data_IF_283278042971
#
_entry.id   IF_283278042971
#
_cell.length_a   1.000
_cell.length_b   1.000
_cell.length_c   1.000
_cell.angle_alpha   90.00
_cell.angle_beta   90.00
_cell.angle_gamma   90.00
#
_symmetry.space_group_name_H-M   'P 1'
#
loop_
_entity.id
_entity.type
_entity.pdbx_description
1 polymer ?
#
# COMPACT_ATOMS: atom_id res chain seq x y z
N UNK A 1 10.77 -16.53 13.93
CA UNK A 1 10.69 -16.79 12.62
C UNK A 1 9.44 -15.53 12.04
N UNK A 2 10.88 -14.44 11.32
CA UNK A 2 10.27 -12.99 10.64
C UNK A 2 9.08 -13.94 9.62
N UNK A 3 7.90 -13.26 9.65
CA UNK A 3 6.68 -12.88 8.77
C UNK A 3 6.95 -12.00 7.80
N UNK A 4 6.88 -12.72 6.33
CA UNK A 4 6.84 -11.79 5.26
C UNK A 4 5.50 -11.08 5.06
N UNK A 5 5.43 -9.79 4.87
CA UNK A 5 3.90 -9.44 4.86
C UNK A 5 3.92 -8.34 3.58
N UNK A 6 2.80 -8.61 2.35
CA UNK A 6 2.62 -6.85 1.29
C UNK A 6 1.18 -6.10 2.24
N UNK A 7 1.42 -4.87 2.31
CA UNK A 7 0.38 -4.23 2.99
C UNK A 7 -0.17 -3.76 1.66
N UNK A 8 -1.21 -3.53 2.02
CA UNK A 8 -2.19 -3.33 0.57
C UNK A 8 -3.42 -1.87 1.19
N UNK A 9 -2.55 -0.31 0.84
CA UNK A 9 -3.27 0.48 1.78
C UNK A 9 -3.73 1.95 0.57
N UNK A 10 -4.55 2.58 1.48
CA UNK A 10 -5.13 3.73 1.00
C UNK A 10 -4.65 4.98 1.74
N UNK A 11 -2.71 5.42 2.05
CA UNK A 11 -2.89 5.89 3.12
C UNK A 11 -3.34 7.12 3.53
N UNK A 12 -4.29 6.95 4.85
CA UNK A 12 -4.52 8.30 5.63
C UNK A 12 -3.30 8.07 6.75
N UNK A 13 -3.85 9.27 7.98
CA UNK A 13 -2.59 9.10 8.99
C UNK A 13 -2.78 8.17 10.11
N UNK A 14 -3.55 6.93 9.80
CA UNK A 14 -3.79 5.80 10.77
C UNK A 14 -2.78 5.00 9.73
N UNK A 15 -3.06 4.90 8.55
CA UNK A 15 -2.39 3.80 7.86
C UNK A 15 -0.70 4.48 7.97
N UNK A 16 -0.49 5.49 7.61
CA UNK A 16 0.96 5.71 7.39
C UNK A 16 1.68 5.29 9.24
N UNK A 17 0.86 5.41 10.38
CA UNK A 17 1.02 5.33 11.35
C UNK A 17 1.29 3.09 11.47
N UNK A 18 0.65 2.61 11.06
CA UNK A 18 0.39 1.25 10.64
C UNK A 18 1.73 0.71 10.13
N UNK A 19 1.94 1.28 8.78
CA UNK A 19 3.40 1.19 8.34
C UNK A 19 4.69 1.70 8.80
N UNK A 20 4.56 2.61 9.37
CA UNK A 20 5.72 2.77 10.44
C UNK A 20 5.80 1.91 11.26
N UNK A 21 4.73 1.33 12.11
CA UNK A 21 4.86 0.12 13.24
C UNK A 21 5.61 -1.23 12.52
N UNK A 22 5.02 -1.50 10.84
CA UNK A 22 5.36 -2.45 10.38
C UNK A 22 6.56 -2.87 10.53
N UNK A 23 7.20 -1.26 9.62
CA UNK A 23 8.99 -0.93 9.33
C UNK A 23 9.85 -1.23 10.60
N UNK A 24 9.61 -1.50 11.68
CA UNK A 24 10.36 -1.08 12.70
C UNK A 24 10.15 -2.19 13.59
N UNK A 25 9.31 -3.02 12.77
CA UNK A 25 8.58 -4.33 13.77
C UNK A 25 10.53 -5.17 13.55
N UNK A 26 10.74 -6.27 14.69
CA UNK A 26 11.86 -7.43 14.17
C UNK A 26 11.00 -8.60 13.76
N UNK A 27 9.55 -8.85 13.82
CA UNK A 27 8.74 -9.93 13.93
C UNK A 27 8.45 -9.83 12.17
N UNK A 28 8.19 -8.78 11.35
CA UNK A 28 7.83 -8.68 9.86
C UNK A 28 8.98 -7.95 9.26
N UNK A 29 8.48 -8.56 8.24
CA UNK A 29 9.49 -8.30 6.90
C UNK A 29 8.46 -7.98 5.47
N UNK A 30 8.66 -6.78 5.67
CA UNK A 30 7.64 -5.66 4.34
C UNK A 30 8.03 -5.85 3.17
N UNK A 31 7.81 -7.03 2.24
CA UNK A 31 8.41 -7.45 0.89
C UNK A 31 7.93 -6.19 0.02
N UNK A 32 6.65 -5.59 0.23
CA UNK A 32 6.34 -4.57 -0.52
C UNK A 32 5.16 -3.99 -0.42
N UNK A 33 4.73 -2.60 -0.46
CA UNK A 33 3.42 -1.85 -0.19
C UNK A 33 2.80 -1.47 -1.59
N UNK A 34 1.47 -1.88 -1.74
CA UNK A 34 0.44 -2.10 -2.94
C UNK A 34 -0.40 -1.15 -2.52
N UNK A 35 -0.59 0.12 -3.43
CA UNK A 35 -1.85 0.98 -3.33
C UNK A 35 -3.02 1.21 -3.96
N UNK A 36 -4.06 1.84 -3.59
CA UNK A 36 -5.17 1.24 -3.93
C UNK A 36 -5.90 3.12 -3.75
N UNK A 37 -6.95 3.37 -4.72
CA UNK A 37 -7.64 4.57 -4.56
C UNK A 37 -8.71 4.13 -3.01
N UNK A 38 -9.19 5.13 -2.22
CA UNK A 38 -9.70 5.10 -1.48
C UNK A 38 -9.82 6.08 -0.48
N UNK A 39 -9.18 6.43 0.35
CA UNK A 39 -9.59 7.69 1.42
C UNK A 39 -8.79 9.11 0.52
N UNK A 40 -7.96 8.82 -0.76
CA UNK A 40 -7.98 9.68 -1.52
C UNK A 40 -7.88 8.92 -2.98
N UNK A 41 -7.60 10.06 -4.32
CA UNK A 41 -7.38 9.07 -5.71
C UNK A 41 -5.98 8.18 -5.33
N UNK A 42 -5.61 7.00 -6.23
CA UNK A 42 -4.42 6.66 -6.52
C UNK A 42 -3.26 7.26 -6.42
N UNK A 43 -3.23 7.95 -7.44
CA UNK A 43 -1.83 8.97 -7.15
C UNK A 43 -1.74 9.75 -6.09
N UNK A 44 -2.30 9.98 -5.34
CA UNK A 44 -2.16 10.19 -3.83
C UNK A 44 -1.97 9.95 -3.00
N UNK A 45 -2.71 8.48 -2.70
CA UNK A 45 -2.27 7.12 -2.05
C UNK A 45 -0.85 6.69 -2.37
N UNK A 46 -0.43 6.67 -3.54
CA UNK A 46 0.83 6.27 -4.09
C UNK A 46 1.93 7.23 -3.68
N UNK A 47 1.89 8.33 -4.04
CA UNK A 47 2.63 9.37 -3.21
C UNK A 47 2.91 9.53 -1.92
N UNK A 48 2.32 9.36 -1.12
CA UNK A 48 1.95 9.25 0.26
C UNK A 48 2.76 8.37 0.87
N UNK A 49 2.50 7.14 0.14
CA UNK A 49 3.12 5.96 0.96
C UNK A 49 4.69 6.07 0.40
N UNK A 50 5.04 6.41 -0.43
CA UNK A 50 6.64 6.94 -0.87
C UNK A 50 7.05 7.90 -0.07
N UNK A 51 6.22 8.91 0.90
CA UNK A 51 6.81 9.96 1.54
C UNK A 51 6.93 8.74 2.77
N UNK A 52 6.39 8.34 3.13
CA UNK A 52 5.97 7.45 4.75
C UNK A 52 7.29 6.71 4.47
N UNK A 53 7.54 6.23 3.28
CA UNK A 53 8.77 4.91 3.19
C UNK A 53 9.91 5.85 3.41
N UNK A 54 10.27 7.30 2.71
CA UNK A 54 11.32 7.90 2.86
C UNK A 54 11.40 8.53 4.10
N UNK A 55 10.56 9.27 4.72
CA UNK A 55 10.30 9.36 5.90
C UNK A 55 11.11 8.65 7.11
N UNK A 56 10.65 7.18 6.76
CA UNK A 56 11.41 5.97 7.57
C UNK A 56 12.59 5.75 7.38
N UNK A 57 12.92 5.94 6.00
CA UNK A 57 14.65 5.67 5.72
C UNK A 57 14.33 4.39 4.70
N UNK A 58 13.55 4.25 4.34
CA UNK A 58 12.88 2.41 3.87
C UNK A 58 12.93 2.65 2.28
N UNK A 59 13.42 3.35 1.83
CA UNK A 59 13.51 3.49 0.44
C UNK A 59 13.73 2.31 -0.91
N UNK A 60 13.93 1.42 0.16
CA UNK A 60 14.51 -0.09 -0.62
C UNK A 60 12.98 -1.03 -0.97
N UNK A 61 12.24 -0.40 0.09
CA UNK A 61 10.75 -1.03 -0.12
C UNK A 61 9.75 -1.05 -1.65
N UNK A 62 9.58 -2.11 -2.84
CA UNK A 62 9.10 -1.65 -3.56
C UNK A 62 7.28 -0.74 -3.20
N UNK A 63 6.84 0.25 -4.03
CA UNK A 63 5.81 0.23 -4.06
C UNK A 63 4.83 0.07 -5.41
N UNK A 64 3.89 -0.40 -5.47
CA UNK A 64 3.43 -0.92 -6.43
C UNK A 64 1.96 0.17 -6.43
N UNK A 65 1.38 0.68 -7.72
CA UNK A 65 -0.07 1.04 -7.98
C UNK A 65 -0.79 0.20 -8.68
N UNK A 66 -2.23 0.27 -7.80
CA UNK A 66 -3.17 -0.59 -7.79
C UNK A 66 -4.43 -0.08 -8.65
N UNK A 67 -5.38 -0.44 -8.07
CA UNK A 67 -7.21 0.32 -8.45
C UNK A 67 -7.09 1.55 -8.19
N UNK A 68 -7.72 2.20 -9.63
CA UNK A 68 -8.31 3.61 -9.08
C UNK A 68 -9.59 3.86 -8.55
N UNK A 69 -10.46 3.31 -8.86
CA UNK A 69 -11.52 2.91 -8.85
C UNK A 69 -12.53 1.04 -8.22
N UNK A 70 -13.08 1.47 -7.05
CA UNK A 70 -13.47 0.15 -6.71
C UNK A 70 -14.25 -0.54 -7.73
N UNK A 71 -14.78 -2.03 -7.61
CA UNK A 71 -15.56 -2.87 -8.98
C UNK A 71 -16.62 -2.40 -9.39
N UNK A 72 -17.66 -1.74 -8.42
CA UNK A 72 -19.07 -2.01 -8.90
C UNK A 72 -19.88 -0.57 -8.57
N UNK A 73 -18.98 0.54 -7.95
CA UNK A 73 -19.10 2.01 -7.39
C UNK A 73 -18.25 2.53 -7.59
N UNK A 74 -18.37 4.45 -7.71
CA UNK A 74 -17.95 4.89 -8.00
C UNK A 74 -16.83 5.25 -6.77
N UNK A 75 -15.58 6.00 -7.22
CA UNK A 75 -14.74 6.31 -5.65
C UNK A 75 -15.20 7.44 -5.18
N UNK A 76 -15.44 7.04 -3.47
CA UNK A 76 -16.24 7.80 -2.19
C UNK A 76 -14.63 8.29 -1.85
N UNK A 77 -13.55 9.12 -1.96
CA UNK A 77 -13.04 9.50 -1.06
C UNK A 77 -13.55 10.23 0.56
N UNK A 78 -12.65 10.09 1.54
CA UNK A 78 -12.62 10.30 2.90
C UNK A 78 -11.69 12.09 2.97
N UNK A 79 -11.43 12.74 2.21
CA UNK A 79 -11.20 14.29 2.58
C UNK A 79 -11.49 14.89 3.42
N UNK A 80 -12.44 14.73 3.88
CA UNK A 80 -13.18 15.35 5.20
C UNK A 80 -12.78 14.34 6.39
N UNK A 81 -12.41 13.58 6.65
CA UNK A 81 -11.40 12.71 7.45
C UNK A 81 -9.93 12.76 7.63
N UNK A 82 -8.92 12.94 6.31
CA UNK A 82 -8.25 12.96 6.49
C UNK A 82 -7.04 13.87 5.46
N UNK A 83 -7.77 15.02 4.69
CA UNK A 83 -7.54 16.37 4.26
C UNK A 83 -6.97 16.02 2.78
N UNK A 84 -7.20 17.21 1.95
CA UNK A 84 -7.25 16.58 0.41
C UNK A 84 -6.45 15.94 0.01
N UNK A 85 -4.86 15.66 0.70
CA UNK A 85 -3.87 15.02 0.39
C UNK A 85 -3.69 13.64 1.14
N UNK A 86 -4.88 13.35 1.53
CA UNK A 86 -5.00 12.45 2.72
C UNK A 86 -4.34 12.22 3.80
N UNK A 87 -2.48 12.97 4.10
CA UNK A 87 -1.93 13.14 4.66
C UNK A 87 -1.70 14.41 5.13
N UNK A 88 -2.80 15.04 5.60
CA UNK A 88 -2.93 16.93 6.11
C UNK A 88 -2.24 16.76 7.19
N UNK A 89 -1.11 17.89 7.26
CA UNK A 89 -0.51 18.47 8.74
C UNK A 89 0.87 18.40 8.59
N UNK A 90 1.97 17.72 8.82
CA UNK A 90 3.38 17.63 8.80
C UNK A 90 3.50 17.64 7.06
N UNK A 91 4.37 18.80 6.70
CA UNK A 91 4.89 18.83 4.97
C UNK A 91 6.22 17.68 5.13
N UNK A 92 5.57 17.06 4.42
CA UNK A 92 6.85 15.89 3.75
C UNK A 92 7.26 16.43 2.12
N UNK A 93 8.38 15.99 2.23
CA UNK A 93 9.00 16.57 0.94
C UNK A 93 8.66 16.00 -0.02
N UNK A 94 8.48 16.28 -1.61
CA UNK A 94 8.27 14.96 -2.73
C UNK A 94 9.40 14.16 -2.68
N UNK A 95 8.43 12.84 -2.94
CA UNK A 95 9.14 11.89 -2.52
C UNK A 95 10.03 11.43 -3.95
N UNK A 96 11.41 10.62 -3.89
CA UNK A 96 12.21 10.47 -4.76
C UNK A 96 12.36 8.85 -5.63
N UNK A 97 11.97 8.38 -4.72
CA UNK A 97 11.46 6.30 -4.94
C UNK A 97 10.47 6.64 -6.03
N UNK A 98 10.47 5.85 -6.95
CA UNK A 98 10.29 5.01 -8.20
C UNK A 98 8.89 4.42 -7.80
N UNK A 99 7.61 4.26 -8.79
CA UNK A 99 6.46 3.34 -8.55
C UNK A 99 7.37 2.03 -9.37
N UNK A 100 6.75 0.80 -8.91
CA UNK A 100 7.30 -0.39 -10.01
C UNK A 100 6.70 -0.37 -11.24
N UNK A 101 7.35 -0.93 -12.16
CA UNK A 101 6.31 -0.55 -13.22
C UNK A 101 4.97 -1.88 -13.30
N UNK A 102 5.22 -3.11 -12.82
CA UNK A 102 3.97 -3.88 -12.68
C UNK A 102 3.05 -3.50 -11.89
N UNK A 103 1.57 -3.90 -12.01
CA UNK A 103 0.64 -3.66 -11.31
C UNK A 103 0.40 -4.15 -9.53
N UNK A 104 0.36 -3.48 -8.99
CA UNK A 104 -0.26 -4.18 -7.24
C UNK A 104 -0.55 -5.36 -7.62
N UNK A 105 -1.74 -5.44 -8.59
CA UNK A 105 -2.82 -7.20 -8.75
C UNK A 105 -1.28 -7.97 -9.03
N UNK A 106 -0.88 -7.95 -10.38
CA UNK A 106 0.37 -8.54 -11.00
C UNK A 106 1.32 -9.18 -10.13
N UNK A 107 1.84 -7.92 -8.98
CA UNK A 107 2.87 -8.05 -7.80
C UNK A 107 2.20 -8.70 -6.72
N UNK A 108 1.00 -9.00 -6.76
CA UNK A 108 0.26 -9.97 -5.34
C UNK A 108 0.26 -11.34 -6.21
N UNK A 109 -0.23 -11.54 -7.45
CA UNK A 109 -0.68 -13.00 -8.18
C UNK A 109 1.00 -13.66 -8.06
N UNK A 110 1.72 -12.57 -8.74
CA UNK A 110 3.28 -12.99 -9.16
C UNK A 110 3.75 -13.46 -7.39
N UNK A 111 4.10 -12.89 -6.65
CA UNK A 111 4.54 -13.21 -5.66
C UNK A 111 3.56 -14.59 -4.51
N UNK A 112 2.61 -14.69 -4.61
CA UNK A 112 1.49 -15.99 -4.06
C UNK A 112 2.20 -16.88 -4.70
N UNK A 113 1.70 -16.96 -6.26
CA UNK A 113 1.87 -18.23 -6.53
C UNK A 113 3.54 -18.89 -7.14
N UNK A 114 4.18 -17.66 -6.80
CA UNK A 114 5.92 -18.02 -6.48
C UNK A 114 6.60 -18.48 -4.99
N UNK A 115 5.13 -18.29 -3.97
CA UNK A 115 5.54 -18.72 -2.66
C UNK A 115 5.42 -19.85 -1.91
N UNK A 116 5.73 -20.73 -1.09
CA UNK A 116 5.24 -21.43 -0.26
C UNK A 116 4.20 -21.38 0.21
N UNK A 117 3.26 -22.73 0.54
CA UNK A 117 2.08 -21.62 0.98
C UNK A 117 2.08 -21.55 2.32
N UNK A 118 1.31 -20.30 2.99
CA UNK A 118 1.18 -19.83 3.94
C UNK A 118 2.83 -19.14 4.65
N UNK A 119 3.29 -18.61 3.79
CA UNK A 119 4.76 -18.32 3.75
C UNK A 119 4.50 -16.56 3.54
N UNK A 120 3.86 -15.92 2.76
CA UNK A 120 3.11 -14.59 2.96
C UNK A 120 1.93 -14.34 3.39
N UNK A 121 1.66 -13.41 3.93
CA UNK A 121 0.79 -12.59 4.78
C UNK A 121 0.41 -11.14 4.42
N UNK A 122 -1.19 -11.01 2.98
CA UNK A 122 -1.51 -10.02 2.98
C UNK A 122 -2.12 -9.32 3.89
N UNK A 123 -2.02 -7.74 4.07
CA UNK A 123 -2.21 -6.92 5.30
C UNK A 123 -2.69 -6.07 4.55
N UNK A 124 -4.31 -6.19 4.21
CA UNK A 124 -5.12 -5.03 3.72
C UNK A 124 -5.66 -4.07 4.68
N UNK A 125 -5.14 -3.07 4.32
CA UNK A 125 -5.61 -1.70 5.07
C UNK A 125 -6.45 -0.18 4.73
N UNK A 126 -6.71 -0.88 3.02
CA UNK A 126 -7.56 0.08 2.68
C UNK A 126 -8.75 -0.72 1.86
N UNK A 127 -9.29 -0.34 0.34
CA UNK A 127 -10.44 -1.00 -0.11
C UNK A 127 -9.89 -2.44 -0.39
N UNK A 128 -10.74 -3.36 -0.15
CA UNK A 128 -10.16 -4.84 -0.74
C UNK A 128 -10.28 -4.94 -2.47
N UNK A 129 -10.37 -4.16 -3.14
CA UNK A 129 -10.44 -3.60 -4.82
C UNK A 129 -9.33 -4.91 -5.39
N UNK A 130 -7.47 -4.38 -5.15
CA UNK A 130 -6.88 -4.72 -5.53
C UNK A 130 -6.69 -6.89 -4.57
N UNK A 131 -6.97 -6.69 -3.61
CA UNK A 131 -7.07 -7.91 -3.43
C UNK A 131 -8.31 -8.85 -3.90
N UNK A 132 -9.11 -8.64 -3.81
CA UNK A 132 -10.43 -9.15 -4.68
C UNK A 132 -10.29 -9.29 -6.20
N UNK A 133 -9.24 -8.59 -7.18
CA UNK A 133 -8.84 -8.84 -7.99
C UNK A 133 -7.63 -9.66 -8.49
N UNK A 134 -6.86 -9.90 -7.11
CA UNK A 134 -5.90 -11.00 -7.18
C UNK A 134 -6.31 -12.27 -6.99
N UNK A 135 -7.02 -12.28 -5.90
CA UNK A 135 -7.78 -13.52 -5.69
C UNK A 135 -8.73 -14.35 -6.53
N UNK A 136 -9.04 -13.66 -7.48
CA UNK A 136 -9.97 -14.37 -8.75
C UNK A 136 -8.80 -15.43 -9.75
N UNK A 137 -7.44 -14.43 -9.46
CA UNK A 137 -6.47 -15.38 -10.56
C UNK A 137 -5.15 -16.15 -9.92
N UNK A 138 -5.28 -16.22 -8.27
CA UNK A 138 -4.31 -17.20 -7.78
C UNK A 138 -5.32 -18.79 -7.27
#
# INVERSE_FOLDING_TARGET
>A
MVRKIIIDTDPGQDDAVAILIALVSRELEVIGITCVAGNVPLELTGNNTRKILELAGRSEIPVFLGSEQPLQRRLVTAEHAHGKTGLDGPELPEPKISYQEISAIDFVIDTVKHSDSQTITLCPLGPLTNIALSLIHI
#
